data_IF_380040636871
#
_entry.id   IF_380040636871
#
_cell.length_a   1.000
_cell.length_b   1.000
_cell.length_c   1.000
_cell.angle_alpha   90.00
_cell.angle_beta   90.00
_cell.angle_gamma   90.00
#
_symmetry.space_group_name_H-M   'P 1'
#
loop_
_entity.id
_entity.type
_entity.pdbx_description
1 polymer ?
#
# COMPACT_ATOMS: atom_id res chain seq x y z
N UNK A 1 29.81 8.88 -11.24
CA UNK A 1 29.42 9.02 -9.40
C UNK A 1 28.36 9.67 -10.00
N UNK A 2 26.98 9.08 -8.79
CA UNK A 2 26.14 9.67 -8.14
C UNK A 2 26.49 9.97 -6.96
N UNK A 3 26.72 11.17 -6.89
CA UNK A 3 26.89 12.02 -5.49
C UNK A 3 25.26 11.84 -4.51
N UNK A 4 25.47 10.46 -3.90
CA UNK A 4 24.33 10.57 -3.05
C UNK A 4 24.32 11.86 -1.77
N UNK A 5 23.16 12.57 -2.10
CA UNK A 5 23.16 13.63 -1.55
C UNK A 5 21.94 13.46 -0.35
N UNK A 6 22.54 13.49 0.81
CA UNK A 6 21.68 12.94 2.18
C UNK A 6 21.08 14.33 2.04
N UNK A 7 19.91 14.57 2.08
CA UNK A 7 18.91 15.33 3.01
C UNK A 7 19.04 15.46 4.01
N UNK A 8 19.07 16.91 4.35
CA UNK A 8 19.05 17.22 5.79
C UNK A 8 17.71 17.45 6.53
N UNK A 9 17.13 16.87 7.24
CA UNK A 9 16.06 16.97 7.58
C UNK A 9 15.94 17.96 9.48
N UNK A 10 15.42 18.66 9.71
CA UNK A 10 15.33 18.95 11.01
C UNK A 10 14.20 19.01 12.19
N UNK A 11 14.55 18.75 12.84
CA UNK A 11 13.64 18.00 13.96
C UNK A 11 13.48 18.64 14.96
N UNK A 12 12.27 18.85 16.06
CA UNK A 12 12.26 19.66 16.82
C UNK A 12 12.11 17.77 18.21
N UNK A 13 12.99 18.03 18.94
CA UNK A 13 12.91 17.34 20.17
C UNK A 13 11.74 17.37 20.75
N UNK A 14 11.24 16.44 21.42
CA UNK A 14 9.70 16.24 22.11
C UNK A 14 9.77 15.39 23.42
N UNK A 15 9.22 15.08 24.28
CA UNK A 15 8.97 14.41 25.11
C UNK A 15 7.47 13.53 24.73
N UNK A 16 6.87 12.49 24.91
CA UNK A 16 5.93 11.80 24.77
C UNK A 16 5.00 11.74 25.32
N UNK A 17 3.53 12.85 24.08
CA UNK A 17 3.15 13.05 25.01
C UNK A 17 1.58 12.26 24.43
N UNK A 18 0.49 12.10 25.16
CA UNK A 18 -0.54 11.66 24.95
C UNK A 18 -1.32 11.68 23.00
N UNK A 19 -2.19 10.87 22.96
CA UNK A 19 -3.28 11.07 21.56
C UNK A 19 -3.83 12.50 21.51
N UNK A 20 -3.90 13.44 22.83
CA UNK A 20 -4.23 14.75 22.62
C UNK A 20 -3.63 15.57 21.67
N UNK A 21 -1.96 15.56 22.15
CA UNK A 21 -1.32 16.33 22.06
C UNK A 21 -0.62 15.95 20.45
N UNK A 22 -0.72 14.47 20.17
CA UNK A 22 -0.34 14.12 19.27
C UNK A 22 -1.54 14.38 17.66
N UNK A 23 -2.72 15.01 17.97
CA UNK A 23 -3.57 15.05 17.12
C UNK A 23 -3.59 16.44 17.05
N UNK A 24 -3.13 17.70 18.10
CA UNK A 24 -2.83 19.37 18.00
C UNK A 24 -1.24 19.20 16.97
N UNK A 25 -0.12 18.40 17.21
CA UNK A 25 1.01 18.28 16.34
C UNK A 25 0.44 18.04 14.75
N UNK A 26 -0.26 17.20 14.44
CA UNK A 26 -0.59 17.01 13.08
C UNK A 26 -1.99 17.96 12.23
N UNK A 27 -2.40 18.71 13.21
CA UNK A 27 -3.38 19.99 12.71
C UNK A 27 -2.67 20.92 12.69
N UNK A 28 -1.66 21.27 13.32
CA UNK A 28 -0.29 22.02 12.73
C UNK A 28 0.37 21.78 11.48
N UNK A 29 0.35 20.62 10.93
CA UNK A 29 0.99 20.45 9.72
C UNK A 29 2.67 19.58 10.64
N UNK A 30 2.90 19.38 11.81
CA UNK A 30 3.63 18.36 12.40
C UNK A 30 3.64 16.92 12.53
N UNK A 31 4.40 16.17 11.82
CA UNK A 31 4.52 15.14 12.10
C UNK A 31 5.65 14.30 13.16
N UNK A 32 4.93 13.76 14.36
CA UNK A 32 5.14 12.94 15.12
C UNK A 32 6.32 11.94 14.92
N UNK A 33 7.44 11.77 15.27
CA UNK A 33 8.23 10.48 14.77
C UNK A 33 9.07 9.66 15.84
N UNK A 34 10.14 8.85 15.92
CA UNK A 34 10.45 7.97 16.96
C UNK A 34 11.90 8.13 16.03
N UNK A 35 13.08 8.57 16.81
CA UNK A 35 14.94 8.15 16.29
C UNK A 35 15.24 7.01 17.44
N UNK A 36 15.27 5.65 17.55
CA UNK A 36 15.87 4.66 17.62
C UNK A 36 17.50 3.79 16.94
N UNK A 37 17.43 2.91 17.38
CA UNK A 37 18.89 2.15 17.13
C UNK A 37 20.00 2.81 17.68
N UNK A 38 21.14 2.19 16.79
CA UNK A 38 22.47 2.70 17.72
C UNK A 38 23.14 2.72 18.88
N UNK A 39 24.14 2.88 19.67
CA UNK A 39 23.79 3.15 20.89
C UNK A 39 23.33 3.88 21.32
N UNK A 40 22.66 5.25 20.88
CA UNK A 40 21.89 6.09 21.60
C UNK A 40 20.32 5.37 21.89
N UNK A 41 20.22 6.26 23.05
CA UNK A 41 18.98 6.24 23.22
C UNK A 41 17.66 6.28 22.13
N UNK A 42 16.35 6.21 22.53
CA UNK A 42 15.14 6.34 21.87
C UNK A 42 14.89 8.10 22.02
N UNK A 43 15.16 8.65 21.28
CA UNK A 43 14.33 10.58 21.19
C UNK A 43 13.50 10.33 20.09
N UNK A 44 12.27 10.97 20.90
CA UNK A 44 10.19 11.61 20.00
C UNK A 44 11.36 13.15 19.77
N UNK A 45 10.90 13.01 18.95
CA UNK A 45 10.38 14.38 17.60
C UNK A 45 9.22 14.56 17.39
N UNK A 46 9.55 16.17 16.19
CA UNK A 46 8.84 16.39 15.64
C UNK A 46 9.30 17.04 14.45
N UNK A 47 8.69 16.67 13.42
CA UNK A 47 9.27 17.42 11.76
C UNK A 47 8.13 18.35 11.26
N UNK A 48 7.87 19.07 10.35
CA UNK A 48 7.00 19.63 9.62
C UNK A 48 6.51 18.32 8.39
N UNK A 49 5.77 18.24 8.03
CA UNK A 49 4.99 17.38 7.22
C UNK A 49 5.73 17.97 5.84
N UNK A 50 5.50 19.28 5.53
CA UNK A 50 6.42 19.41 3.87
C UNK A 50 7.81 19.34 3.79
N UNK A 51 8.30 19.51 4.97
CA UNK A 51 10.35 18.94 5.22
C UNK A 51 10.33 17.89 4.65
N UNK A 52 9.70 16.88 5.72
CA UNK A 52 9.56 15.74 5.48
C UNK A 52 9.42 14.93 4.21
N UNK A 53 8.41 15.20 3.94
CA UNK A 53 7.62 14.73 2.58
C UNK A 53 9.31 15.14 1.31
N UNK A 54 9.80 16.28 1.26
CA UNK A 54 10.20 16.78 0.27
C UNK A 54 11.85 15.91 0.79
N UNK A 55 12.11 15.86 2.43
CA UNK A 55 13.34 14.83 2.48
C UNK A 55 13.37 13.68 1.92
N UNK A 56 12.21 12.91 2.05
CA UNK A 56 12.17 11.61 1.68
C UNK A 56 12.11 11.44 -0.08
N UNK A 57 11.49 12.29 -0.37
CA UNK A 57 11.91 12.40 -1.97
C UNK A 57 13.13 12.83 -2.88
N UNK A 58 14.39 13.34 -1.53
CA UNK A 58 15.27 14.02 -2.17
C UNK A 58 16.15 12.97 -1.93
N UNK A 59 16.14 12.25 -0.89
CA UNK A 59 17.09 11.45 -0.03
C UNK A 59 16.80 10.59 -0.25
N UNK A 60 17.61 9.59 -1.22
CA UNK A 60 17.48 7.60 -1.56
C UNK A 60 16.88 7.25 0.01
N UNK A 61 17.67 6.27 0.71
CA UNK A 61 17.45 5.11 1.61
C UNK A 61 18.04 6.08 3.16
N UNK A 62 18.91 7.63 2.93
CA UNK A 62 19.65 7.73 4.00
C UNK A 62 19.16 9.34 4.05
N UNK A 63 18.79 9.38 5.62
CA UNK A 63 19.00 11.28 6.11
C UNK A 63 19.33 11.28 6.96
N UNK A 64 20.21 12.77 6.99
CA UNK A 64 20.59 13.53 7.99
C UNK A 64 19.83 14.23 9.16
N UNK A 65 19.20 13.39 10.38
CA UNK A 65 17.99 14.26 10.80
C UNK A 65 18.75 15.23 11.94
N UNK A 66 18.52 16.29 12.21
CA UNK A 66 19.34 16.84 13.23
C UNK A 66 17.96 17.21 14.10
N UNK A 67 18.27 16.20 15.34
CA UNK A 67 17.35 16.66 16.63
C UNK A 67 18.15 17.14 17.86
N UNK A 68 17.42 18.74 18.18
CA UNK A 68 18.40 19.50 19.05
C UNK A 68 20.12 19.50 18.40
N UNK A 69 20.24 19.83 17.66
CA UNK A 69 21.26 20.64 17.10
C UNK A 69 22.28 19.63 17.11
N UNK A 70 22.04 18.11 17.25
CA UNK A 70 23.26 17.05 16.95
C UNK A 70 22.80 16.46 15.52
N UNK A 71 23.09 16.11 14.28
CA UNK A 71 23.17 15.36 13.02
C UNK A 71 23.20 14.06 13.44
N UNK A 72 22.94 13.04 12.97
CA UNK A 72 22.79 11.72 13.26
C UNK A 72 22.34 11.31 11.79
N UNK A 73 23.18 10.52 10.51
CA UNK A 73 22.86 9.43 9.50
C UNK A 73 21.69 8.50 10.56
N UNK A 74 20.37 8.46 9.23
CA UNK A 74 18.94 7.89 9.50
C UNK A 74 18.63 7.40 8.34
N UNK A 75 18.26 6.01 8.80
CA UNK A 75 17.23 5.43 7.66
C UNK A 75 15.66 5.47 8.17
N UNK A 76 14.75 5.77 7.18
CA UNK A 76 13.35 5.94 7.25
C UNK A 76 13.05 4.16 7.79
N UNK A 77 12.18 3.52 8.79
CA UNK A 77 11.52 2.25 8.92
C UNK A 77 10.35 2.00 8.62
N UNK A 78 9.80 3.17 9.41
CA UNK A 78 8.62 3.33 8.65
C UNK A 78 7.96 4.18 8.56
N UNK A 79 6.65 4.55 7.86
CA UNK A 79 6.17 5.68 7.39
C UNK A 79 4.39 5.89 7.62
N UNK A 80 3.82 5.84 8.46
CA UNK A 80 2.46 5.67 8.31
C UNK A 80 2.02 6.85 7.69
N UNK A 81 1.16 6.32 6.80
CA UNK A 81 0.35 7.40 6.17
C UNK A 81 -1.54 7.02 6.44
N UNK A 82 -2.47 8.50 6.76
CA UNK A 82 -3.97 8.39 6.60
C UNK A 82 -4.25 7.29 5.21
N UNK A 83 -5.01 6.74 5.49
CA UNK A 83 -5.64 5.95 4.34
C UNK A 83 -6.25 6.51 3.39
N UNK A 84 -7.10 7.73 4.07
CA UNK A 84 -8.13 8.47 2.76
C UNK A 84 -7.24 9.70 2.72
N UNK A 85 -6.35 10.64 3.59
CA UNK A 85 -6.02 11.99 3.14
C UNK A 85 -4.66 12.04 2.56
N UNK A 86 -3.79 10.67 2.66
CA UNK A 86 -2.37 10.38 2.46
C UNK A 86 -1.30 11.08 3.37
N UNK A 87 -1.88 11.89 4.29
CA UNK A 87 -1.08 12.47 5.59
C UNK A 87 0.08 11.72 5.80
N UNK A 88 1.15 11.80 5.98
CA UNK A 88 1.91 11.02 7.08
C UNK A 88 1.43 11.41 8.20
N UNK A 89 1.13 10.27 9.40
CA UNK A 89 1.00 10.29 10.89
C UNK A 89 1.54 10.43 11.89
N UNK A 90 2.60 9.21 11.22
CA UNK A 90 3.99 8.90 12.23
C UNK A 90 5.16 8.34 11.37
N UNK A 91 6.76 8.73 11.50
CA UNK A 91 7.54 8.16 10.95
C UNK A 91 8.48 7.72 11.98
N UNK A 92 9.66 6.77 11.98
CA UNK A 92 10.16 5.92 12.45
C UNK A 92 11.76 5.88 11.93
N UNK A 93 12.48 6.28 12.50
CA UNK A 93 13.75 6.49 12.21
C UNK A 93 15.07 5.78 12.58
N UNK A 94 15.51 4.86 11.81
CA UNK A 94 16.68 3.92 12.63
C UNK A 94 18.04 4.85 12.44
N UNK A 95 18.65 5.27 13.65
CA UNK A 95 20.30 5.52 13.38
C UNK A 95 21.04 4.44 12.33
N UNK A 96 21.86 4.72 11.59
CA UNK A 96 22.66 3.86 10.66
C UNK A 96 23.61 3.94 11.14
N UNK A 97 24.68 3.17 10.80
CA UNK A 97 26.07 3.41 10.81
C UNK A 97 26.64 3.25 9.30
N UNK A 98 26.84 4.20 8.86
CA UNK A 98 27.42 4.32 7.31
C UNK A 98 28.26 2.81 6.77
N UNK A 99 29.00 2.81 7.68
CA UNK A 99 29.87 1.67 7.07
C UNK A 99 29.30 0.04 7.62
N UNK A 100 28.07 -0.33 7.70
CA UNK A 100 27.38 -1.69 7.94
C UNK A 100 26.27 -1.30 7.13
N UNK A 101 26.48 -2.77 6.42
CA UNK A 101 24.75 -3.47 5.23
C UNK A 101 23.90 -3.50 5.97
N UNK A 102 23.25 -2.80 5.85
CA UNK A 102 21.60 -2.82 6.57
C UNK A 102 20.59 -3.12 5.76
N UNK A 103 19.34 -3.81 5.99
CA UNK A 103 18.44 -4.24 4.90
C UNK A 103 17.06 -3.10 5.23
N UNK A 104 16.91 -3.08 3.12
CA UNK A 104 16.03 -1.63 3.23
C UNK A 104 15.27 -2.48 2.45
N UNK A 105 13.54 -1.90 2.14
CA UNK A 105 12.88 -1.86 1.34
C UNK A 105 12.97 -1.07 -0.04
N UNK A 106 13.16 -1.68 -1.41
CA UNK A 106 13.09 -0.50 -2.20
C UNK A 106 12.44 -0.36 -3.48
N UNK A 107 11.37 0.44 -3.74
CA UNK A 107 10.17 0.00 -4.75
C UNK A 107 10.86 -0.02 -6.33
N UNK A 108 10.15 -0.97 -7.02
CA UNK A 108 10.74 -1.46 -8.56
C UNK A 108 9.28 -1.17 -9.20
N UNK A 109 10.70 -0.07 -9.75
CA UNK A 109 10.13 0.81 -11.51
C UNK A 109 10.07 0.18 -12.90
N UNK A 110 8.76 -0.11 -13.19
CA UNK A 110 8.56 -0.70 -15.25
C UNK A 110 8.82 -0.17 -15.66
N UNK A 111 9.88 -0.05 -16.29
CA UNK A 111 10.68 1.07 -17.72
C UNK A 111 10.02 0.18 -19.01
N UNK A 112 10.19 1.35 -19.87
CA UNK A 112 10.10 0.48 -21.22
C UNK A 112 8.91 -0.19 -21.79
N UNK A 113 7.84 0.21 -20.88
CA UNK A 113 6.32 -0.37 -20.98
C UNK A 113 5.55 -0.41 -22.40
N UNK A 114 5.55 0.69 -23.34
CA UNK A 114 5.29 1.12 -24.33
C UNK A 114 6.17 0.69 -25.24
N UNK A 115 7.27 0.19 -24.99
CA UNK A 115 8.06 -0.67 -26.42
C UNK A 115 7.56 -1.68 -26.35
N UNK A 116 7.33 -2.69 -25.54
CA UNK A 116 6.58 -4.04 -25.41
C UNK A 116 5.80 -4.25 -26.19
N UNK A 117 6.15 -5.70 -27.28
CA UNK A 117 5.07 -5.68 -27.94
C UNK A 117 3.74 -6.15 -27.49
N UNK A 118 3.75 -6.59 -26.29
CA UNK A 118 2.56 -7.32 -25.43
C UNK A 118 1.31 -5.97 -25.49
N UNK A 119 1.99 -4.83 -25.09
CA UNK A 119 1.45 -3.56 -24.77
C UNK A 119 0.95 -2.84 -25.77
N UNK A 120 1.63 -2.75 -26.76
CA UNK A 120 1.17 -2.50 -28.08
C UNK A 120 -0.26 -3.16 -28.74
N UNK A 121 0.02 -4.23 -28.51
CA UNK A 121 -1.41 -5.76 -28.86
C UNK A 121 -2.48 -5.55 -28.12
N UNK A 122 -2.10 -3.96 -26.79
CA UNK A 122 -3.38 -4.13 -26.06
C UNK A 122 -3.31 -5.00 -24.79
N UNK A 123 -2.37 -5.20 -24.42
CA UNK A 123 -1.74 -6.13 -23.17
C UNK A 123 -2.19 -4.85 -22.02
N UNK A 124 -2.62 -5.28 -20.76
CA UNK A 124 -2.18 -4.90 -19.72
C UNK A 124 -1.35 -5.25 -18.67
N UNK A 125 -0.11 -4.34 -18.14
CA UNK A 125 0.78 -4.32 -17.17
C UNK A 125 0.49 -4.86 -15.83
N UNK A 126 0.82 -6.11 -15.14
CA UNK A 126 0.42 -6.18 -13.76
C UNK A 126 1.29 -6.45 -12.75
N UNK A 127 1.65 -5.44 -12.22
CA UNK A 127 2.51 -5.82 -11.53
C UNK A 127 2.56 -6.04 -9.89
N UNK A 128 2.32 -7.56 -9.86
CA UNK A 128 2.12 -8.12 -8.02
C UNK A 128 3.01 -7.27 -7.02
N UNK A 129 4.11 -7.57 -7.29
CA UNK A 129 5.51 -7.12 -6.14
C UNK A 129 5.72 -5.57 -7.07
N UNK A 130 5.83 -4.84 -5.95
CA UNK A 130 6.07 -3.31 -6.19
C UNK A 130 7.30 -2.83 -5.38
N UNK A 131 7.87 -3.71 -4.40
CA UNK A 131 8.97 -3.58 -3.67
C UNK A 131 9.83 -5.05 -3.37
N UNK A 132 11.27 -4.42 -3.57
CA UNK A 132 11.97 -6.23 -3.48
C UNK A 132 12.49 -5.44 -1.37
N UNK A 133 13.52 -6.27 -1.05
CA UNK A 133 14.16 -6.55 0.15
C UNK A 133 15.77 -6.82 -0.06
N UNK A 134 16.32 -5.40 -0.19
CA UNK A 134 17.86 -5.44 -0.11
C UNK A 134 18.70 -5.32 0.67
N UNK A 135 19.81 -5.62 0.60
CA UNK A 135 21.29 -5.44 1.67
C UNK A 135 22.15 -4.80 1.02
N UNK A 136 22.31 -3.82 1.36
CA UNK A 136 23.50 -2.84 0.86
C UNK A 136 23.91 -1.75 2.06
N UNK A 137 25.30 -0.81 1.82
CA UNK A 137 25.18 -0.15 2.38
C UNK A 137 24.14 1.24 2.59
N UNK A 138 24.38 1.90 3.58
CA UNK A 138 23.40 3.01 3.33
C UNK A 138 23.17 4.27 2.32
N UNK A 139 24.45 4.12 1.87
CA UNK A 139 25.06 5.37 0.85
C UNK A 139 24.98 4.72 -0.73
N UNK A 140 24.66 3.17 -0.45
CA UNK A 140 24.46 2.31 -2.17
C UNK A 140 23.01 2.30 -1.68
N UNK A 141 22.34 2.49 -1.31
CA UNK A 141 20.97 2.07 -1.63
C UNK A 141 20.23 2.79 -2.86
N UNK A 142 19.41 2.24 -3.57
CA UNK A 142 19.43 3.18 -4.79
C UNK A 142 17.67 3.60 -4.22
N UNK A 143 17.10 4.93 -5.13
CA UNK A 143 15.87 5.45 -4.49
C UNK A 143 14.87 4.17 -5.13
N UNK A 144 14.85 3.43 -6.17
CA UNK A 144 14.37 2.70 -6.89
C UNK A 144 15.26 1.43 -8.04
N UNK A 145 14.20 0.62 -8.21
CA UNK A 145 15.31 -0.22 -9.39
C UNK A 145 14.27 -0.61 -10.18
N UNK A 146 15.25 -0.50 -11.48
CA UNK A 146 14.83 -0.04 -12.59
C UNK A 146 14.31 -2.06 -13.29
N UNK A 147 12.85 -1.74 -13.79
CA UNK A 147 12.68 -3.56 -14.59
C UNK A 147 12.00 -3.42 -15.32
N UNK A 148 12.47 -3.60 -16.97
CA UNK A 148 12.32 -3.60 -18.46
C UNK A 148 11.71 -4.56 -18.76
N UNK A 149 10.57 -4.18 -19.45
CA UNK A 149 9.70 -4.94 -20.43
C UNK A 149 9.33 -4.96 -21.87
N UNK A 150 10.71 -4.33 -22.27
CA UNK A 150 10.34 -4.03 -23.68
C UNK A 150 10.39 -5.31 -24.05
N UNK A 151 10.85 -6.54 -23.89
CA UNK A 151 11.05 -7.71 -25.20
C UNK A 151 9.17 -8.48 -24.52
N UNK A 152 8.40 -8.12 -23.71
CA UNK A 152 7.73 -9.07 -23.09
C UNK A 152 6.13 -9.60 -24.37
N UNK A 153 5.96 -10.21 -24.51
CA UNK A 153 4.54 -10.50 -25.30
C UNK A 153 3.70 -10.81 -24.23
N UNK A 154 2.39 -10.44 -24.56
CA UNK A 154 1.18 -10.94 -24.11
C UNK A 154 1.01 -12.59 -23.44
N UNK A 155 1.09 -12.44 -21.86
CA UNK A 155 1.36 -13.87 -21.66
C UNK A 155 2.75 -14.10 -21.19
N UNK A 156 3.76 -12.95 -20.88
CA UNK A 156 5.02 -13.58 -20.37
C UNK A 156 4.92 -12.90 -18.98
N UNK A 157 5.94 -13.28 -18.25
CA UNK A 157 6.07 -12.79 -17.26
C UNK A 157 7.90 -12.27 -16.97
N UNK A 158 8.37 -11.11 -16.33
CA UNK A 158 9.40 -11.15 -15.68
C UNK A 158 9.72 -11.16 -14.75
N UNK A 159 10.43 -11.73 -14.44
CA UNK A 159 11.10 -12.58 -12.75
C UNK A 159 12.25 -10.99 -12.22
N UNK A 160 12.34 -11.42 -11.32
CA UNK A 160 13.30 -10.31 -10.74
C UNK A 160 14.83 -10.74 -10.69
N UNK A 161 15.14 -11.55 -11.35
CA UNK A 161 17.01 -11.28 -11.72
C UNK A 161 16.34 -11.17 -13.42
N UNK A 162 15.50 -10.18 -14.27
CA UNK A 162 15.61 -9.54 -14.80
C UNK A 162 15.76 -8.09 -14.48
N UNK A 163 15.66 -7.62 -13.28
CA UNK A 163 15.56 -5.87 -12.77
C UNK A 163 17.07 -5.64 -13.15
N UNK A 164 17.68 -4.48 -13.06
CA UNK A 164 18.87 -3.76 -13.67
C UNK A 164 19.53 -3.62 -11.79
N UNK A 165 20.45 -4.23 -11.22
CA UNK A 165 20.62 -4.08 -9.74
C UNK A 165 21.78 -3.31 -9.48
N UNK A 166 22.19 -2.03 -9.21
CA UNK A 166 23.10 -1.19 -8.96
C UNK A 166 24.42 -2.27 -8.36
N UNK A 167 26.01 -1.86 -8.51
CA UNK A 167 26.84 -2.25 -7.87
C UNK A 167 26.54 -2.22 -6.49
N UNK A 168 27.00 -2.92 -6.09
CA UNK A 168 26.76 -2.51 -4.27
C UNK A 168 25.44 -3.05 -3.35
N UNK A 169 24.65 -4.07 -4.36
CA UNK A 169 23.42 -3.75 -3.36
C UNK A 169 23.23 -5.31 -4.08
N UNK A 170 22.66 -6.04 -2.91
CA UNK A 170 22.27 -7.39 -3.03
C UNK A 170 20.98 -7.85 -2.73
N UNK A 171 20.35 -8.56 -3.67
CA UNK A 171 18.99 -8.41 -3.32
C UNK A 171 19.12 -9.70 -2.58
N UNK A 172 17.59 -9.57 -1.44
CA UNK A 172 17.40 -10.70 -0.56
C UNK A 172 15.98 -11.97 -0.58
N UNK A 173 16.00 -11.30 -1.85
CA UNK A 173 14.37 -11.51 -2.47
C UNK A 173 14.70 -13.11 -3.29
N UNK A 174 13.94 -13.94 -3.83
CA UNK A 174 14.55 -15.08 -5.02
C UNK A 174 14.12 -14.55 -5.82
N UNK A 175 15.16 -14.82 -6.77
CA UNK A 175 15.55 -14.24 -7.94
C UNK A 175 14.54 -14.73 -9.35
N UNK A 176 13.94 -15.93 -8.97
CA UNK A 176 12.64 -16.45 -9.58
C UNK A 176 11.15 -15.83 -9.28
N UNK A 177 11.13 -14.62 -8.49
CA UNK A 177 10.12 -14.22 -7.91
C UNK A 177 9.25 -13.04 -9.14
N UNK A 178 8.32 -13.59 -9.44
CA UNK A 178 7.46 -12.76 -10.79
C UNK A 178 7.33 -11.57 -10.24
N UNK A 179 7.99 -10.31 -11.03
CA UNK A 179 7.62 -9.15 -10.56
C UNK A 179 6.74 -8.43 -11.40
N UNK A 180 6.79 -8.34 -12.31
CA UNK A 180 5.88 -8.45 -13.89
C UNK A 180 5.20 -9.44 -14.83
N UNK A 181 4.00 -9.49 -15.08
CA UNK A 181 3.57 -10.27 -16.06
C UNK A 181 2.41 -9.47 -16.58
N UNK A 182 2.54 -9.95 -18.23
CA UNK A 182 1.90 -9.09 -19.01
C UNK A 182 0.63 -9.52 -19.57
N UNK A 183 -0.61 -9.22 -19.28
CA UNK A 183 -1.90 -10.15 -18.93
C UNK A 183 -2.41 -9.38 -20.11
N UNK A 184 -3.36 -10.24 -20.94
CA UNK A 184 -4.57 -10.03 -22.51
C UNK A 184 -5.71 -8.93 -21.50
N UNK A 185 -5.97 -7.90 -22.53
CA UNK A 185 -6.91 -7.13 -22.46
C UNK A 185 -8.40 -8.22 -22.18
N UNK A 186 -8.79 -7.39 -20.70
CA UNK A 186 -9.82 -7.98 -20.99
C UNK A 186 -10.92 -7.24 -21.62
N UNK A 187 -12.05 -8.31 -22.57
CA UNK A 187 -13.04 -8.24 -23.69
C UNK A 187 -13.97 -7.91 -22.87
N UNK A 188 -14.38 -6.55 -22.27
CA UNK A 188 -15.85 -6.38 -21.52
C UNK A 188 -16.75 -6.78 -22.83
N UNK A 189 -16.74 -7.62 -23.10
CA UNK A 189 -18.05 -8.07 -24.03
C UNK A 189 -19.33 -7.06 -23.41
N UNK A 190 -19.56 -5.78 -23.54
CA UNK A 190 -20.69 -5.30 -23.46
C UNK A 190 -21.47 -6.08 -25.03
N UNK A 191 -22.79 -6.73 -23.81
CA UNK A 191 -23.95 -7.67 -24.17
C UNK A 191 -24.34 -6.71 -24.26
N UNK A 192 -24.79 -6.26 -25.49
CA UNK A 192 -25.58 -5.48 -26.09
C UNK A 192 -27.02 -6.08 -25.76
N UNK A 193 -27.68 -6.22 -24.46
CA UNK A 193 -29.43 -6.64 -24.10
C UNK A 193 -29.99 -5.72 -25.26
N UNK A 194 -30.08 -6.90 -26.62
CA UNK A 194 -31.16 -6.57 -27.98
C UNK A 194 -32.43 -6.53 -26.51
N UNK A 195 -32.88 -4.98 -26.21
CA UNK A 195 -34.30 -5.06 -25.95
C UNK A 195 -35.27 -5.39 -27.25
N UNK A 196 -35.62 -6.99 -27.05
CA UNK A 196 -36.83 -7.54 -27.55
C UNK A 196 -37.92 -6.15 -27.09
N UNK A 197 -37.73 -5.26 -28.54
CA UNK A 197 -38.89 -4.83 -28.69
C UNK A 197 -40.48 -5.39 -29.19
N UNK A 198 -40.98 -6.11 -27.99
CA UNK A 198 -42.15 -6.20 -28.12
C UNK A 198 -42.70 -5.02 -28.96
N UNK A 199 -43.03 -5.92 -29.87
CA UNK A 199 -44.63 -5.35 -31.22
C UNK A 199 -45.87 -5.28 -30.32
N UNK A 200 -45.80 -4.35 -30.18
CA UNK A 200 -47.26 -3.64 -29.77
C UNK A 200 -48.05 -3.58 -30.61
N UNK A 201 -48.60 -4.44 -30.89
CA UNK A 201 -49.86 -4.18 -32.45
C UNK A 201 -50.41 -3.17 -32.21
N UNK A 202 -50.87 -1.98 -33.06
CA UNK A 202 -51.30 -0.96 -33.54
C UNK A 202 -53.15 -0.79 -33.00
N UNK A 203 -53.41 -1.54 -32.07
CA UNK A 203 -54.41 -1.53 -31.65
C UNK A 203 -54.69 -1.52 -30.16
N UNK A 204 -53.52 -1.81 -29.26
CA UNK A 204 -53.15 -1.54 -27.81
C UNK A 204 -54.21 -2.74 -26.90
N UNK A 205 -54.02 -3.60 -27.11
CA UNK A 205 -55.32 -5.21 -26.51
C UNK A 205 -54.11 -5.86 -26.62
N UNK A 206 -53.94 -6.18 -25.22
CA UNK A 206 -53.04 -7.57 -24.60
C UNK A 206 -53.68 -8.71 -25.58
N UNK A 207 -52.92 -9.75 -26.13
CA UNK A 207 -54.03 -11.02 -26.47
C UNK A 207 -53.12 -11.62 -25.20
N UNK A 208 -54.45 -11.98 -24.24
CA UNK A 208 -54.50 -13.52 -23.79
C UNK A 208 -54.09 -14.92 -24.50
N UNK A 209 -53.93 -15.47 -24.53
CA UNK A 209 -54.31 -16.94 -24.84
C UNK A 209 -53.15 -18.39 -24.78
N UNK A 210 -53.54 -19.18 -24.19
CA UNK A 210 -53.55 -20.12 -24.02
C UNK A 210 -52.02 -21.08 -23.76
N UNK A 211 -52.39 -21.93 -23.40
CA UNK A 211 -51.92 -22.96 -22.52
C UNK A 211 -50.84 -23.84 -21.80
N UNK A 212 -51.06 -24.25 -21.14
CA UNK A 212 -51.71 -25.26 -19.87
C UNK A 212 -50.84 -26.49 -20.33
N UNK A 213 -50.17 -27.13 -19.39
CA UNK A 213 -49.96 -28.06 -18.57
C UNK A 213 -48.82 -28.22 -18.18
N UNK A 214 -48.12 -28.65 -17.01
CA UNK A 214 -47.26 -30.03 -16.84
C UNK A 214 -46.56 -29.60 -15.29
N UNK A 215 -46.83 -29.94 -14.68
CA UNK A 215 -47.38 -30.89 -13.50
C UNK A 215 -46.08 -31.25 -12.31
N UNK A 216 -46.41 -30.78 -11.06
CA UNK A 216 -45.59 -31.79 -10.49
C UNK A 216 -44.46 -31.85 -9.23
N UNK A 217 -43.94 -31.28 -8.53
CA UNK A 217 -43.41 -32.14 -7.54
C UNK A 217 -43.46 -31.11 -6.09
N UNK A 218 -43.62 -30.69 -5.13
CA UNK A 218 -43.96 -31.96 -4.19
C UNK A 218 -43.11 -31.43 -2.89
N UNK A 219 -42.97 -30.87 -1.83
CA UNK A 219 -42.60 -31.35 -1.07
C UNK A 219 -42.11 -30.14 0.10
N UNK A 220 -42.43 -30.22 1.23
CA UNK A 220 -41.96 -29.93 2.33
C UNK A 220 -41.94 -28.37 3.24
N UNK A 221 -42.38 -27.68 3.89
CA UNK A 221 -42.99 -27.97 5.20
C UNK A 221 -41.47 -27.37 6.50
N UNK A 222 -41.61 -26.27 7.07
CA UNK A 222 -42.19 -26.01 7.90
C UNK A 222 -41.44 -25.34 8.33
N UNK A 223 -42.55 -24.31 9.54
CA UNK A 223 -42.37 -23.57 11.02
C UNK A 223 -41.30 -22.88 11.44
N UNK A 224 -41.77 -21.80 11.51
CA UNK A 224 -42.85 -21.25 12.80
C UNK A 224 -42.25 -21.08 14.13
N UNK A 225 -42.29 -19.71 14.52
CA UNK A 225 -42.17 -19.19 15.99
C UNK A 225 -41.31 -18.11 15.99
N UNK A 226 -41.81 -17.05 16.22
CA UNK A 226 -42.14 -16.19 17.41
C UNK A 226 -41.37 -16.30 18.80
N UNK A 227 -41.05 -14.89 18.82
CA UNK A 227 -41.57 -14.03 20.11
C UNK A 227 -40.41 -14.50 21.58
N UNK A 228 -40.09 -13.21 21.87
CA UNK A 228 -40.03 -13.22 23.63
C UNK A 228 -38.57 -13.06 24.04
N UNK A 229 -38.42 -11.80 24.57
CA UNK A 229 -38.94 -10.78 25.87
C UNK A 229 -38.44 -11.47 27.03
N UNK A 230 -38.19 -10.32 27.70
CA UNK A 230 -37.77 -10.01 28.94
C UNK A 230 -35.78 -9.98 29.48
N UNK A 231 -35.56 -8.88 29.60
CA UNK A 231 -36.00 -7.89 30.63
C UNK A 231 -35.34 -8.61 31.95
N UNK A 232 -34.91 -8.13 32.57
CA UNK A 232 -34.45 -7.96 34.48
C UNK A 232 -32.89 -7.98 34.62
N UNK A 233 -32.86 -6.84 35.34
CA UNK A 233 -32.23 -6.20 36.24
C UNK A 233 -31.24 -6.78 37.11
N UNK A 234 -30.77 -6.25 37.93
CA UNK A 234 -30.07 -6.35 39.32
C UNK A 234 -28.79 -7.35 39.45
N UNK A 235 -27.66 -6.78 39.82
CA UNK A 235 -27.66 -6.08 41.63
C UNK A 235 -26.31 -6.03 41.79
N UNK A 236 -26.20 -4.80 42.49
CA UNK A 236 -25.01 -4.55 43.25
C UNK A 236 -24.46 -5.65 44.04
N UNK A 237 -22.89 -5.71 44.20
CA UNK A 237 -22.20 -5.93 45.31
C UNK A 237 -21.10 -5.08 45.48
N UNK A 238 -20.96 -4.16 46.57
CA UNK A 238 -19.85 -3.77 47.18
C UNK A 238 -19.39 -4.58 48.20
N UNK A 239 -18.05 -4.94 48.07
CA UNK A 239 -17.36 -5.22 49.67
C UNK A 239 -16.03 -4.77 49.41
N UNK A 240 -14.94 -4.06 49.08
CA UNK A 240 -14.32 -3.58 51.13
C UNK A 240 -13.35 -4.40 51.10
N UNK A 241 -12.31 -3.58 51.19
CA UNK A 241 -10.95 -4.25 52.54
C UNK A 241 -9.93 -5.35 51.57
N UNK A 242 -8.72 -4.46 51.29
CA UNK A 242 -7.29 -4.99 51.95
C UNK A 242 -6.30 -3.99 51.37
#
# INVERSE_FOLDING_TARGET
>A
MAQSTNSTLNASPREPDGSRANRRLRREGQVPGTLYGGEGEAVSFSVDSRELRAALHASGAVVDLVVGGTSEPAVLKDAQRHPVRGEMTHVDFVRVNLNVAIQAVVPLIVVDAEESPGVVEGGVVDQPIREVHVEALPNEIPESIEISVATLNIGETAPLSSAVVPAGVTLLDEDDLVVVSLLAPRLEIEETIEEETELIGEDGEPIEGAGEEGEAGEGGEGGGGEAGGGDESGEKSDDDAG
#
